data_IF_710421399006
#
_entry.id   IF_710421399006
#
_cell.length_a   1.000
_cell.length_b   1.000
_cell.length_c   1.000
_cell.angle_alpha   90.00
_cell.angle_beta   90.00
_cell.angle_gamma   90.00
#
_symmetry.space_group_name_H-M   'P 1'
#
loop_
_entity.id
_entity.type
_entity.pdbx_description
1 polymer ?
2 non-polymer ?
3 non-polymer ?
4 non-polymer ?
5 water ?
#
# COMPACT_ATOMS: atom_id res chain seq x y z
C UNK A 1 13.59 -30.04 21.46
N UNK A 2 14.30 -28.95 21.20
CA UNK A 2 13.73 -27.89 20.34
C UNK A 2 14.56 -27.62 19.09
N UNK A 3 13.93 -27.01 18.09
CA UNK A 3 14.57 -26.72 16.82
C UNK A 3 14.04 -25.40 16.28
N UNK A 4 14.90 -24.68 15.57
CA UNK A 4 14.49 -23.48 14.84
C UNK A 4 13.68 -23.89 13.63
N UNK A 5 12.43 -23.46 13.61
CA UNK A 5 11.51 -23.77 12.53
C UNK A 5 11.49 -22.68 11.46
N UNK A 6 11.72 -21.44 11.89
CA UNK A 6 11.79 -20.31 10.96
C UNK A 6 12.56 -19.21 11.65
N UNK A 7 13.30 -18.44 10.86
CA UNK A 7 14.05 -17.34 11.44
C UNK A 7 14.28 -16.29 10.37
N UNK A 8 14.17 -15.04 10.75
CA UNK A 8 14.56 -13.95 9.87
C UNK A 8 14.99 -12.77 10.72
N UNK A 9 15.90 -11.95 10.21
CA UNK A 9 16.41 -10.85 11.03
C UNK A 9 16.90 -9.76 10.05
N UNK A 10 16.98 -8.53 10.54
CA UNK A 10 17.48 -7.44 9.68
C UNK A 10 17.25 -6.09 10.30
N UNK A 11 17.03 -5.08 9.45
CA UNK A 11 16.94 -3.68 9.95
C UNK A 11 15.59 -3.13 9.52
N UNK A 12 14.89 -2.52 10.46
CA UNK A 12 13.58 -1.90 10.18
C UNK A 12 13.71 -0.40 10.31
N UNK A 13 12.74 0.32 9.70
CA UNK A 13 12.65 1.77 9.91
C UNK A 13 13.88 2.56 9.49
N UNK A 14 14.45 2.17 8.36
CA UNK A 14 15.59 2.88 7.80
C UNK A 14 15.05 4.00 6.89
N UNK A 15 15.16 5.24 7.36
CA UNK A 15 14.66 6.39 6.60
C UNK A 15 15.72 6.77 5.57
N UNK A 16 15.29 6.98 4.33
CA UNK A 16 16.22 7.33 3.27
C UNK A 16 15.63 8.46 2.42
N UNK A 17 16.44 9.48 2.13
CA UNK A 17 16.06 10.53 1.19
C UNK A 17 17.10 10.52 0.06
N UNK A 18 16.65 10.72 -1.17
CA UNK A 18 17.60 10.89 -2.29
C UNK A 18 17.12 12.07 -3.11
N UNK A 19 18.08 12.88 -3.59
CA UNK A 19 17.77 13.97 -4.50
C UNK A 19 18.42 13.70 -5.87
N UNK A 20 17.71 14.07 -6.93
CA UNK A 20 18.26 14.05 -8.29
C UNK A 20 18.30 15.50 -8.75
N UNK A 21 19.43 15.91 -9.34
CA UNK A 21 19.63 17.28 -9.81
C UNK A 21 19.89 17.24 -11.31
N UNK A 22 18.99 17.84 -12.08
CA UNK A 22 19.18 17.99 -13.51
C UNK A 22 20.03 19.25 -13.71
N UNK A 23 21.28 19.04 -14.15
CA UNK A 23 22.21 20.16 -14.33
C UNK A 23 21.78 21.09 -15.46
N UNK A 24 21.21 20.53 -16.53
CA UNK A 24 20.76 21.33 -17.68
C UNK A 24 19.64 22.32 -17.29
N UNK A 25 18.62 21.82 -16.59
CA UNK A 25 17.41 22.61 -16.32
C UNK A 25 17.38 23.22 -14.93
N UNK A 26 18.22 22.72 -14.03
CA UNK A 26 18.23 23.17 -12.64
C UNK A 26 17.16 22.53 -11.77
N UNK A 27 16.30 21.71 -12.36
CA UNK A 27 15.19 21.10 -11.64
C UNK A 27 15.71 19.98 -10.75
N UNK A 28 15.19 19.93 -9.51
CA UNK A 28 15.58 18.90 -8.55
C UNK A 28 14.35 18.07 -8.21
N UNK A 29 14.55 16.78 -7.94
CA UNK A 29 13.41 15.87 -7.66
C UNK A 29 13.84 15.06 -6.45
N UNK A 30 12.94 14.96 -5.48
CA UNK A 30 13.30 14.28 -4.22
C UNK A 30 12.47 13.01 -4.04
N UNK A 31 13.06 12.03 -3.36
CA UNK A 31 12.38 10.77 -3.04
C UNK A 31 12.63 10.50 -1.59
N UNK A 32 11.60 10.16 -0.83
CA UNK A 32 11.85 9.76 0.56
C UNK A 32 11.11 8.48 0.85
N UNK A 33 11.79 7.56 1.55
CA UNK A 33 11.23 6.22 1.78
C UNK A 33 11.58 5.75 3.18
N UNK A 34 10.88 4.74 3.68
CA UNK A 34 11.31 4.03 4.86
C UNK A 34 11.44 2.58 4.44
N UNK A 35 12.57 1.98 4.78
CA UNK A 35 12.92 0.67 4.24
C UNK A 35 13.11 -0.32 5.37
N UNK A 36 12.69 -1.56 5.14
CA UNK A 36 12.94 -2.67 6.07
C UNK A 36 13.49 -3.83 5.25
N UNK A 37 14.58 -4.43 5.71
CA UNK A 37 15.17 -5.59 5.00
C UNK A 37 15.35 -6.68 6.03
N UNK A 38 14.77 -7.84 5.75
CA UNK A 38 14.94 -9.02 6.63
C UNK A 38 15.48 -10.14 5.78
N UNK A 39 16.48 -10.82 6.33
CA UNK A 39 17.16 -11.92 5.63
C UNK A 39 16.81 -13.27 6.25
N UNK A 40 16.84 -14.30 5.41
CA UNK A 40 16.76 -15.70 5.86
C UNK A 40 17.92 -16.50 5.25
N UNK A 41 18.32 -17.58 5.88
CA UNK A 41 19.25 -18.52 5.23
C UNK A 41 19.79 -19.46 6.28
N UNK A 42 21.06 -19.83 6.12
CA UNK A 42 21.68 -20.78 7.01
C UNK A 42 22.24 -20.08 8.24
N UNK A 43 21.32 -19.62 9.11
CA UNK A 43 21.70 -18.78 10.23
C UNK A 43 21.25 -19.35 11.57
N UNK A 44 20.72 -20.58 11.56
CA UNK A 44 20.19 -21.20 12.78
C UNK A 44 21.19 -21.20 13.92
N UNK A 45 22.47 -21.38 13.61
CA UNK A 45 23.51 -21.47 14.65
C UNK A 45 23.71 -20.19 15.44
N UNK A 46 23.30 -19.04 14.89
CA UNK A 46 23.37 -17.83 15.69
C UNK A 46 22.40 -17.87 16.85
N UNK A 47 21.28 -18.56 16.67
CA UNK A 47 20.29 -18.70 17.72
C UNK A 47 20.65 -19.83 18.69
N UNK A 48 21.11 -20.95 18.15
CA UNK A 48 21.27 -22.16 18.95
C UNK A 48 22.64 -22.32 19.61
N UNK A 49 23.68 -21.77 18.99
CA UNK A 49 25.06 -22.01 19.47
C UNK A 49 25.86 -20.72 19.74
N UNK A 50 25.18 -19.57 19.63
CA UNK A 50 25.84 -18.28 19.78
C UNK A 50 26.96 -18.12 18.75
N UNK A 51 26.71 -18.60 17.55
CA UNK A 51 27.66 -18.52 16.45
C UNK A 51 27.33 -17.26 15.66
N UNK A 52 28.00 -16.15 15.99
CA UNK A 52 27.73 -14.91 15.25
C UNK A 52 28.40 -14.85 13.86
N UNK A 53 29.17 -15.87 13.49
CA UNK A 53 29.92 -15.81 12.24
C UNK A 53 29.03 -15.79 11.02
N UNK A 54 27.81 -16.29 11.21
CA UNK A 54 26.79 -16.34 10.15
C UNK A 54 25.99 -15.04 10.02
N UNK A 55 26.20 -14.13 10.96
CA UNK A 55 25.39 -12.90 10.98
C UNK A 55 26.03 -11.77 10.20
N UNK A 56 25.34 -11.35 9.15
CA UNK A 56 25.59 -10.07 8.50
C UNK A 56 24.91 -9.08 9.45
N UNK A 57 25.69 -8.20 10.10
CA UNK A 57 25.15 -7.36 11.18
C UNK A 57 24.04 -6.47 10.62
N UNK A 58 23.04 -6.18 11.45
CA UNK A 58 21.91 -5.37 10.97
C UNK A 58 22.43 -3.97 10.63
N UNK A 59 23.43 -3.51 11.36
CA UNK A 59 24.13 -2.23 11.04
C UNK A 59 24.70 -2.23 9.63
N UNK A 60 25.26 -3.38 9.22
CA UNK A 60 25.75 -3.52 7.83
C UNK A 60 24.64 -3.51 6.81
N UNK A 61 23.51 -4.10 7.14
CA UNK A 61 22.33 -4.04 6.28
C UNK A 61 21.95 -2.57 6.07
N UNK A 62 21.96 -1.80 7.14
CA UNK A 62 21.66 -0.36 7.06
C UNK A 62 22.64 0.33 6.09
N UNK A 63 23.94 0.10 6.26
CA UNK A 63 24.95 0.67 5.34
C UNK A 63 24.67 0.32 3.89
N UNK A 64 24.31 -0.95 3.66
CA UNK A 64 24.06 -1.46 2.34
C UNK A 64 22.86 -0.76 1.68
N UNK A 65 21.83 -0.47 2.47
CA UNK A 65 20.71 0.26 1.93
C UNK A 65 21.18 1.65 1.41
N UNK A 66 21.97 2.39 2.18
CA UNK A 66 22.41 3.72 1.73
C UNK A 66 23.30 3.61 0.50
N UNK A 67 24.25 2.67 0.51
CA UNK A 67 25.18 2.44 -0.62
C UNK A 67 24.39 2.09 -1.91
N UNK A 68 23.43 1.17 -1.79
CA UNK A 68 22.60 0.78 -2.90
C UNK A 68 21.78 1.95 -3.45
N UNK A 69 21.24 2.77 -2.55
CA UNK A 69 20.52 3.97 -2.97
C UNK A 69 21.44 4.96 -3.69
N UNK A 70 22.71 5.01 -3.27
CA UNK A 70 23.70 5.93 -3.91
C UNK A 70 24.02 5.50 -5.36
N UNK A 71 24.04 4.21 -5.60
CA UNK A 71 24.51 3.66 -6.89
C UNK A 71 23.44 3.21 -7.87
N UNK A 72 22.17 3.34 -7.49
CA UNK A 72 21.06 2.85 -8.29
C UNK A 72 19.87 3.79 -8.24
N UNK A 73 18.96 3.66 -9.21
CA UNK A 73 17.78 4.50 -9.13
C UNK A 73 16.93 3.97 -7.97
N UNK A 74 16.20 4.86 -7.33
CA UNK A 74 15.36 4.44 -6.20
C UNK A 74 13.90 4.35 -6.63
N UNK A 75 13.67 4.65 -7.90
CA UNK A 75 12.35 4.60 -8.48
C UNK A 75 12.37 3.84 -9.83
N UNK A 76 11.29 3.09 -10.14
CA UNK A 76 10.16 2.78 -9.23
C UNK A 76 10.63 1.90 -8.07
N UNK A 77 9.91 1.94 -6.94
CA UNK A 77 10.33 1.18 -5.75
C UNK A 77 10.40 -0.32 -5.99
N UNK A 78 9.57 -0.84 -6.89
CA UNK A 78 9.62 -2.25 -7.30
C UNK A 78 11.03 -2.62 -7.81
N UNK A 79 11.64 -1.73 -8.57
CA UNK A 79 12.97 -1.99 -9.10
C UNK A 79 14.02 -1.86 -8.00
N UNK A 80 13.98 -0.76 -7.25
CA UNK A 80 14.92 -0.60 -6.15
C UNK A 80 14.88 -1.77 -5.15
N UNK A 81 13.69 -2.21 -4.77
CA UNK A 81 13.54 -3.34 -3.83
C UNK A 81 14.13 -4.62 -4.39
N UNK A 82 13.93 -4.83 -5.70
CA UNK A 82 14.46 -6.01 -6.38
C UNK A 82 15.99 -5.97 -6.44
N UNK A 83 16.57 -4.80 -6.76
CA UNK A 83 18.03 -4.66 -6.70
C UNK A 83 18.58 -4.93 -5.30
N UNK A 84 17.95 -4.32 -4.29
CA UNK A 84 18.38 -4.45 -2.91
C UNK A 84 18.32 -5.90 -2.43
N UNK A 85 17.23 -6.59 -2.71
CA UNK A 85 17.09 -7.99 -2.29
C UNK A 85 18.06 -8.92 -2.99
N UNK A 86 18.21 -8.73 -4.31
CA UNK A 86 19.12 -9.57 -5.10
C UNK A 86 20.55 -9.43 -4.58
N UNK A 87 20.95 -8.20 -4.24
CA UNK A 87 22.25 -7.97 -3.63
C UNK A 87 22.51 -8.96 -2.53
N UNK A 88 21.58 -9.10 -1.57
CA UNK A 88 21.91 -9.93 -0.41
C UNK A 88 22.07 -11.40 -0.73
N UNK A 89 21.25 -11.91 -1.63
CA UNK A 89 21.30 -13.34 -1.92
C UNK A 89 22.50 -13.67 -2.81
N UNK A 90 22.94 -12.70 -3.61
CA UNK A 90 24.13 -12.94 -4.45
C UNK A 90 25.45 -12.73 -3.70
N UNK A 91 25.48 -11.78 -2.77
CA UNK A 91 26.69 -11.46 -2.04
C UNK A 91 27.06 -12.52 -1.02
N UNK A 92 26.07 -13.07 -0.33
CA UNK A 92 26.34 -13.96 0.79
C UNK A 92 25.87 -15.36 0.46
N UNK A 93 26.82 -16.28 0.43
CA UNK A 93 26.48 -17.65 0.05
C UNK A 93 25.36 -18.27 0.90
N UNK A 94 25.38 -17.98 2.20
CA UNK A 94 24.50 -18.66 3.15
C UNK A 94 23.17 -17.95 3.35
N UNK A 95 23.02 -16.79 2.74
CA UNK A 95 21.74 -16.09 2.78
C UNK A 95 20.94 -16.48 1.56
N UNK A 96 19.75 -17.04 1.78
CA UNK A 96 18.98 -17.56 0.66
C UNK A 96 17.68 -16.81 0.35
N UNK A 97 17.27 -15.88 1.22
CA UNK A 97 16.09 -15.07 0.89
C UNK A 97 16.24 -13.68 1.48
N UNK A 98 15.76 -12.66 0.76
CA UNK A 98 15.73 -11.29 1.31
C UNK A 98 14.29 -10.83 1.17
N UNK A 99 13.82 -10.14 2.20
CA UNK A 99 12.48 -9.63 2.23
C UNK A 99 12.58 -8.13 2.40
N UNK A 100 12.16 -7.39 1.38
CA UNK A 100 12.35 -5.93 1.38
C UNK A 100 11.02 -5.25 1.37
N UNK A 101 10.78 -4.39 2.38
CA UNK A 101 9.55 -3.62 2.40
C UNK A 101 9.91 -2.15 2.28
N UNK A 102 9.24 -1.43 1.40
CA UNK A 102 9.53 0.00 1.20
C UNK A 102 8.23 0.75 1.27
N UNK A 103 8.22 1.83 2.04
CA UNK A 103 7.09 2.76 2.10
C UNK A 103 7.60 4.05 1.49
N UNK A 104 6.88 4.54 0.49
CA UNK A 104 7.24 5.79 -0.19
C UNK A 104 6.34 6.90 0.31
N UNK A 105 6.98 8.00 0.71
CA UNK A 105 6.31 9.17 1.29
C UNK A 105 6.13 10.20 0.19
N UNK A 106 5.02 10.92 0.23
CA UNK A 106 4.76 11.92 -0.81
C UNK A 106 5.55 13.22 -0.62
N UNK A 107 6.33 13.59 -1.65
CA UNK A 107 6.86 14.95 -1.75
C UNK A 107 6.42 15.47 -3.13
N UNK A 108 5.39 16.28 -3.13
CA UNK A 108 4.78 16.70 -4.40
C UNK A 108 5.30 18.10 -4.73
N UNK A 109 5.70 18.30 -5.98
CA UNK A 109 6.32 19.58 -6.33
C UNK A 109 5.29 20.71 -6.15
N UNK A 110 5.73 21.80 -5.52
CA UNK A 110 4.89 22.97 -5.30
C UNK A 110 4.66 23.70 -6.61
N UNK A 111 3.43 24.18 -6.81
CA UNK A 111 3.15 25.17 -7.86
C UNK A 111 3.07 26.54 -7.20
N UNK A 112 3.94 27.44 -7.65
CA UNK A 112 3.94 28.81 -7.14
C UNK A 112 3.61 29.73 -8.33
N UNK A 113 2.59 30.57 -8.17
CA UNK A 113 2.10 31.42 -9.27
C UNK A 113 1.84 30.60 -10.54
N UNK A 114 1.23 29.43 -10.37
CA UNK A 114 0.89 28.55 -11.49
C UNK A 114 2.04 27.91 -12.26
N UNK A 115 3.27 28.04 -11.76
CA UNK A 115 4.39 27.31 -12.36
C UNK A 115 5.03 26.36 -11.36
N UNK A 116 5.44 25.17 -11.83
CA UNK A 116 6.07 24.18 -10.95
C UNK A 116 7.42 24.67 -10.45
N UNK A 117 7.66 24.58 -9.15
CA UNK A 117 8.88 25.12 -8.60
C UNK A 117 10.02 24.11 -8.73
N UNK A 118 11.23 24.59 -9.11
CA UNK A 118 12.32 23.67 -9.34
C UNK A 118 12.80 22.83 -8.14
N UNK A 119 12.59 23.31 -6.91
CA UNK A 119 13.17 22.61 -5.78
C UNK A 119 12.37 22.73 -4.47
N UNK A 120 11.07 22.91 -4.56
CA UNK A 120 10.24 23.00 -3.32
C UNK A 120 9.08 22.04 -3.40
N UNK A 121 8.75 21.40 -2.25
CA UNK A 121 7.85 20.27 -2.25
C UNK A 121 6.93 20.33 -1.05
N UNK A 122 5.77 19.72 -1.20
CA UNK A 122 4.77 19.69 -0.15
C UNK A 122 4.36 18.26 0.08
N UNK A 123 4.11 17.93 1.33
CA UNK A 123 3.55 16.62 1.62
C UNK A 123 2.03 16.75 1.52
N UNK A 124 1.48 16.38 0.38
CA UNK A 124 0.03 16.35 0.20
C UNK A 124 -0.56 14.97 0.64
N UNK A 125 -0.80 14.83 1.93
CA UNK A 125 -1.47 13.66 2.46
C UNK A 125 -0.48 12.60 2.78
N UNK A 126 -0.94 11.76 3.70
CA UNK A 126 -0.19 10.72 4.24
C UNK A 126 -0.43 9.45 3.45
N UNK A 127 -1.12 9.55 2.29
CA UNK A 127 -1.21 8.38 1.40
C UNK A 127 0.20 7.87 1.07
N UNK A 128 0.36 6.55 1.04
CA UNK A 128 1.67 5.92 0.76
C UNK A 128 1.56 5.05 -0.48
N UNK A 129 2.70 4.86 -1.13
CA UNK A 129 2.86 3.85 -2.15
C UNK A 129 3.89 2.89 -1.58
N UNK A 130 3.57 1.59 -1.55
CA UNK A 130 4.42 0.62 -0.89
C UNK A 130 4.80 -0.50 -1.84
N UNK A 131 5.90 -1.17 -1.52
CA UNK A 131 6.20 -2.45 -2.15
C UNK A 131 6.66 -3.45 -1.13
N UNK A 132 6.32 -4.71 -1.36
CA UNK A 132 6.92 -5.82 -0.64
C UNK A 132 7.61 -6.70 -1.69
N UNK A 133 8.91 -6.91 -1.56
CA UNK A 133 9.66 -7.69 -2.56
C UNK A 133 10.33 -8.85 -1.84
N UNK A 134 10.04 -10.08 -2.26
CA UNK A 134 10.65 -11.25 -1.65
C UNK A 134 11.53 -11.87 -2.73
N UNK A 135 12.83 -11.87 -2.45
CA UNK A 135 13.81 -12.42 -3.40
C UNK A 135 14.29 -13.73 -2.80
N UNK A 136 14.03 -14.85 -3.49
CA UNK A 136 14.33 -16.17 -2.91
C UNK A 136 15.23 -16.92 -3.88
N UNK A 137 16.40 -17.35 -3.39
CA UNK A 137 17.38 -18.00 -4.24
C UNK A 137 16.74 -19.21 -4.93
N UNK A 138 16.82 -19.22 -6.25
CA UNK A 138 16.26 -20.30 -7.05
C UNK A 138 14.78 -20.17 -7.39
N UNK A 139 14.08 -19.23 -6.77
CA UNK A 139 12.63 -19.07 -6.95
C UNK A 139 12.24 -17.67 -7.45
N UNK A 140 13.21 -16.89 -7.89
CA UNK A 140 12.90 -15.61 -8.56
C UNK A 140 12.53 -14.51 -7.59
N UNK A 141 11.67 -13.60 -8.05
CA UNK A 141 11.34 -12.36 -7.32
C UNK A 141 9.82 -12.21 -7.30
N UNK A 142 9.26 -12.18 -6.08
CA UNK A 142 7.83 -11.95 -5.93
C UNK A 142 7.60 -10.52 -5.43
N UNK A 143 6.74 -9.80 -6.12
CA UNK A 143 6.52 -8.39 -5.80
C UNK A 143 5.03 -8.13 -5.55
N UNK A 144 4.71 -7.54 -4.39
CA UNK A 144 3.38 -7.07 -4.12
C UNK A 144 3.46 -5.56 -4.01
N UNK A 145 2.68 -4.85 -4.84
CA UNK A 145 2.70 -3.40 -4.81
C UNK A 145 1.40 -2.91 -4.15
N UNK A 146 1.45 -1.76 -3.49
CA UNK A 146 0.20 -1.30 -2.87
C UNK A 146 0.09 0.21 -2.72
N UNK A 147 -1.15 0.66 -2.54
CA UNK A 147 -1.33 2.00 -2.03
C UNK A 147 -2.10 1.88 -0.71
N UNK A 148 -1.84 2.82 0.17
CA UNK A 148 -2.53 2.79 1.48
C UNK A 148 -2.71 4.19 2.00
N UNK A 149 -3.63 4.37 2.94
CA UNK A 149 -3.81 5.67 3.54
C UNK A 149 -4.50 6.69 2.63
N UNK A 150 -5.27 6.17 1.66
CA UNK A 150 -6.09 7.01 0.77
C UNK A 150 -7.49 7.13 1.37
N UNK A 151 -7.77 8.28 1.96
CA UNK A 151 -8.96 8.47 2.79
C UNK A 151 -9.99 9.26 1.99
N UNK A 152 -11.16 8.66 1.82
CA UNK A 152 -12.20 9.26 0.96
C UNK A 152 -13.55 9.22 1.65
N UNK A 153 -14.50 10.03 1.17
CA UNK A 153 -15.84 10.05 1.73
C UNK A 153 -16.78 10.48 0.60
N UNK A 154 -17.91 9.81 0.53
CA UNK A 154 -19.02 10.30 -0.30
C UNK A 154 -20.25 10.50 0.58
N UNK A 155 -20.99 11.56 0.30
CA UNK A 155 -22.05 12.00 1.21
C UNK A 155 -23.44 11.43 0.87
N UNK A 156 -23.53 10.74 -0.27
CA UNK A 156 -24.78 10.11 -0.71
C UNK A 156 -24.41 9.05 -1.74
N UNK A 157 -25.40 8.38 -2.34
CA UNK A 157 -25.14 7.29 -3.33
C UNK A 157 -24.37 6.11 -2.73
N UNK A 158 -24.76 5.78 -1.50
CA UNK A 158 -24.38 4.55 -0.85
C UNK A 158 -25.65 4.02 -0.17
N UNK A 159 -25.88 2.71 -0.27
CA UNK A 159 -27.04 2.07 0.31
C UNK A 159 -26.60 0.83 1.03
N UNK A 160 -27.46 0.34 1.90
CA UNK A 160 -27.25 -0.94 2.54
C UNK A 160 -28.58 -1.49 3.05
N UNK A 161 -29.19 -2.36 2.23
CA UNK A 161 -30.43 -3.04 2.60
C UNK A 161 -30.42 -4.48 2.13
N UNK A 162 -31.36 -5.29 2.61
CA UNK A 162 -31.45 -6.72 2.23
C UNK A 162 -30.47 -7.66 2.90
N UNK A 163 -29.83 -7.20 3.99
CA UNK A 163 -28.98 -8.09 4.78
C UNK A 163 -29.79 -9.02 5.70
N UNK A 164 -29.14 -10.07 6.20
CA UNK A 164 -29.78 -11.03 7.08
C UNK A 164 -30.28 -10.36 8.37
N UNK A 165 -31.51 -10.69 8.76
CA UNK A 165 -32.09 -10.10 9.97
C UNK A 165 -32.52 -11.23 10.87
N UNK A 166 -32.01 -11.24 12.10
CA UNK A 166 -32.41 -12.23 13.08
C UNK A 166 -32.44 -11.57 14.46
N UNK A 167 -32.41 -12.37 15.52
CA UNK A 167 -32.60 -11.82 16.86
C UNK A 167 -31.37 -11.04 17.35
N UNK A 168 -30.30 -11.04 16.56
CA UNK A 168 -29.09 -10.22 16.89
C UNK A 168 -29.06 -8.89 16.15
N UNK A 169 -30.08 -8.64 15.30
CA UNK A 169 -30.06 -7.50 14.38
C UNK A 169 -30.86 -6.30 14.88
N UNK A 170 -30.22 -5.14 14.95
CA UNK A 170 -30.91 -3.88 15.23
C UNK A 170 -30.76 -2.86 14.12
N UNK A 171 -29.80 -3.07 13.22
CA UNK A 171 -29.49 -2.11 12.16
C UNK A 171 -30.67 -1.92 11.21
N UNK A 172 -31.08 -0.68 10.97
CA UNK A 172 -32.14 -0.38 10.00
C UNK A 172 -31.59 -0.39 8.57
N UNK A 173 -32.38 -0.92 7.64
CA UNK A 173 -32.03 -0.83 6.25
C UNK A 173 -32.04 0.63 5.84
N UNK A 174 -31.16 0.97 4.89
CA UNK A 174 -31.04 2.33 4.40
C UNK A 174 -30.77 2.41 2.90
N UNK A 175 -31.33 3.45 2.29
CA UNK A 175 -31.15 3.69 0.86
C UNK A 175 -30.32 4.94 0.60
N UNK A 176 -29.75 5.53 1.66
CA UNK A 176 -28.97 6.73 1.49
C UNK A 176 -28.15 6.90 2.76
N UNK A 177 -26.85 6.68 2.64
CA UNK A 177 -25.96 6.86 3.79
C UNK A 177 -24.64 7.45 3.32
N UNK A 178 -23.85 7.89 4.30
CA UNK A 178 -22.49 8.29 4.05
C UNK A 178 -21.63 7.05 3.97
N UNK A 179 -20.65 7.07 3.06
CA UNK A 179 -19.64 6.00 3.00
C UNK A 179 -18.24 6.62 3.01
N UNK A 180 -17.42 6.21 3.97
CA UNK A 180 -16.07 6.74 4.06
C UNK A 180 -15.14 5.61 4.44
N UNK A 181 -13.93 5.60 3.88
CA UNK A 181 -12.99 4.51 4.09
C UNK A 181 -11.56 5.02 3.92
N UNK A 182 -10.61 4.20 4.39
CA UNK A 182 -9.20 4.41 4.10
C UNK A 182 -8.80 3.26 3.21
N UNK A 183 -8.41 3.54 1.98
CA UNK A 183 -8.19 2.46 1.05
C UNK A 183 -6.83 1.83 1.20
N UNK A 184 -6.80 0.51 1.32
CA UNK A 184 -5.58 -0.27 1.28
C UNK A 184 -5.76 -1.26 0.11
N UNK A 185 -5.02 -1.07 -0.99
CA UNK A 185 -5.18 -1.92 -2.18
C UNK A 185 -3.83 -2.51 -2.54
N UNK A 186 -3.76 -3.82 -2.80
CA UNK A 186 -2.50 -4.48 -3.13
C UNK A 186 -2.68 -5.24 -4.43
N UNK A 187 -1.73 -5.11 -5.35
CA UNK A 187 -1.73 -5.94 -6.57
C UNK A 187 -0.45 -6.78 -6.57
N UNK A 188 -0.61 -8.07 -6.79
CA UNK A 188 0.48 -9.02 -6.76
C UNK A 188 0.85 -9.37 -8.21
N UNK A 189 2.12 -9.15 -8.51
CA UNK A 189 2.66 -9.42 -9.85
C UNK A 189 2.94 -10.90 -10.03
N UNK A 190 2.86 -11.36 -11.28
CA UNK A 190 3.33 -12.68 -11.58
C UNK A 190 4.81 -12.75 -11.16
N UNK A 191 5.24 -13.92 -10.77
CA UNK A 191 6.61 -14.17 -10.35
C UNK A 191 7.56 -13.78 -11.48
N UNK A 192 8.65 -13.10 -11.12
CA UNK A 192 9.70 -12.72 -12.09
C UNK A 192 10.92 -13.61 -11.91
N UNK A 193 11.61 -13.95 -13.01
CA UNK A 193 12.70 -14.91 -12.91
C UNK A 193 13.95 -14.34 -12.26
N UNK A 194 14.10 -13.01 -12.28
CA UNK A 194 15.26 -12.35 -11.70
C UNK A 194 15.27 -10.89 -12.09
N UNK A 195 16.38 -10.22 -11.80
CA UNK A 195 16.48 -8.79 -12.06
C UNK A 195 16.28 -8.38 -13.53
N UNK A 196 16.80 -9.18 -14.46
CA UNK A 196 16.67 -8.84 -15.86
C UNK A 196 15.21 -8.71 -16.26
N UNK A 197 14.39 -9.66 -15.79
CA UNK A 197 12.98 -9.63 -16.11
C UNK A 197 12.26 -8.44 -15.44
N UNK A 198 12.60 -8.17 -14.17
CA UNK A 198 12.01 -6.99 -13.50
C UNK A 198 12.36 -5.73 -14.29
N UNK A 199 13.62 -5.63 -14.69
CA UNK A 199 14.07 -4.47 -15.48
C UNK A 199 13.27 -4.29 -16.76
N UNK A 200 12.93 -5.40 -17.41
CA UNK A 200 12.19 -5.38 -18.69
C UNK A 200 10.79 -4.81 -18.56
N UNK A 201 10.22 -4.86 -17.35
CA UNK A 201 8.85 -4.42 -17.13
C UNK A 201 8.76 -3.09 -16.40
N UNK A 202 9.90 -2.43 -16.22
CA UNK A 202 9.99 -1.20 -15.43
C UNK A 202 8.89 -0.17 -15.70
N UNK A 203 8.57 0.12 -16.99
CA UNK A 203 7.54 1.16 -17.22
C UNK A 203 6.13 0.78 -16.69
N UNK A 204 5.88 -0.52 -16.52
CA UNK A 204 4.56 -0.99 -16.10
C UNK A 204 4.29 -0.64 -14.62
N UNK A 205 5.36 -0.43 -13.85
CA UNK A 205 5.16 -0.28 -12.38
C UNK A 205 4.43 1.01 -12.03
N UNK A 206 4.94 2.15 -12.51
CA UNK A 206 4.28 3.42 -12.25
C UNK A 206 2.91 3.48 -12.93
N UNK A 207 2.82 2.92 -14.15
CA UNK A 207 1.58 2.96 -14.89
C UNK A 207 0.46 2.21 -14.18
N UNK A 208 0.81 1.10 -13.55
CA UNK A 208 -0.17 0.22 -12.91
C UNK A 208 -0.58 0.83 -11.57
N UNK A 209 0.38 1.39 -10.85
CA UNK A 209 0.05 2.21 -9.65
C UNK A 209 -0.95 3.32 -10.00
N UNK A 210 -0.67 4.06 -11.07
CA UNK A 210 -1.56 5.15 -11.47
C UNK A 210 -2.95 4.62 -11.82
N UNK A 211 -3.01 3.49 -12.51
CA UNK A 211 -4.27 2.87 -12.91
C UNK A 211 -5.06 2.41 -11.69
N UNK A 212 -4.36 1.74 -10.79
CA UNK A 212 -5.02 1.29 -9.55
C UNK A 212 -5.65 2.48 -8.81
N UNK A 213 -4.91 3.59 -8.70
CA UNK A 213 -5.37 4.75 -7.99
C UNK A 213 -6.58 5.36 -8.71
N UNK A 214 -6.48 5.48 -10.02
CA UNK A 214 -7.55 6.08 -10.82
C UNK A 214 -8.84 5.28 -10.77
N UNK A 215 -8.71 3.96 -10.90
CA UNK A 215 -9.86 3.05 -10.87
C UNK A 215 -10.50 3.10 -9.50
N UNK A 216 -9.66 3.13 -8.46
CA UNK A 216 -10.22 3.22 -7.10
C UNK A 216 -11.06 4.46 -6.92
N UNK A 217 -10.52 5.61 -7.31
CA UNK A 217 -11.19 6.88 -7.09
C UNK A 217 -12.45 7.00 -7.95
N UNK A 218 -12.34 6.68 -9.24
CA UNK A 218 -13.51 6.76 -10.13
C UNK A 218 -14.66 5.85 -9.72
N UNK A 219 -14.37 4.59 -9.38
CA UNK A 219 -15.38 3.62 -9.00
C UNK A 219 -16.05 4.03 -7.70
N UNK A 220 -15.25 4.50 -6.75
CA UNK A 220 -15.82 4.94 -5.50
C UNK A 220 -16.78 6.10 -5.74
N UNK A 221 -16.34 7.07 -6.53
CA UNK A 221 -17.12 8.27 -6.77
C UNK A 221 -18.40 7.96 -7.58
N UNK A 222 -18.30 7.07 -8.57
CA UNK A 222 -19.43 6.81 -9.49
C UNK A 222 -20.38 5.63 -9.15
N UNK A 223 -19.94 4.66 -8.34
CA UNK A 223 -20.79 3.50 -8.07
C UNK A 223 -21.91 3.89 -7.13
N UNK A 224 -23.16 3.54 -7.48
CA UNK A 224 -24.23 3.71 -6.52
C UNK A 224 -24.20 2.47 -5.68
N UNK A 225 -23.52 2.58 -4.54
CA UNK A 225 -22.95 1.42 -3.91
C UNK A 225 -23.99 0.60 -3.16
N UNK A 226 -24.02 -0.71 -3.42
CA UNK A 226 -24.95 -1.59 -2.74
C UNK A 226 -24.41 -2.06 -1.41
N UNK A 227 -23.08 -1.93 -1.27
CA UNK A 227 -22.35 -2.34 -0.08
C UNK A 227 -20.88 -2.08 -0.34
N UNK A 228 -20.07 -2.13 0.73
CA UNK A 228 -18.66 -1.96 0.51
C UNK A 228 -18.16 -3.14 -0.32
N UNK A 229 -18.66 -4.34 0.00
CA UNK A 229 -18.29 -5.59 -0.70
C UNK A 229 -18.47 -5.44 -2.23
N UNK A 230 -19.65 -4.94 -2.63
CA UNK A 230 -19.97 -4.92 -4.06
C UNK A 230 -19.12 -3.87 -4.78
N UNK A 231 -18.86 -2.76 -4.11
CA UNK A 231 -18.09 -1.69 -4.74
C UNK A 231 -16.63 -2.08 -4.87
N UNK A 232 -16.08 -2.72 -3.84
CA UNK A 232 -14.66 -3.07 -3.89
C UNK A 232 -14.39 -4.13 -4.97
N UNK A 233 -15.35 -5.02 -5.17
CA UNK A 233 -15.20 -6.05 -6.19
C UNK A 233 -15.10 -5.39 -7.56
N UNK A 234 -15.95 -4.40 -7.80
CA UNK A 234 -15.88 -3.65 -9.07
C UNK A 234 -14.51 -3.04 -9.32
N UNK A 235 -13.89 -2.49 -8.28
CA UNK A 235 -12.56 -1.94 -8.42
C UNK A 235 -11.54 -2.99 -8.83
N UNK A 236 -11.52 -4.11 -8.11
CA UNK A 236 -10.57 -5.17 -8.31
C UNK A 236 -10.70 -5.76 -9.73
N UNK A 237 -11.94 -5.96 -10.15
CA UNK A 237 -12.23 -6.50 -11.49
C UNK A 237 -11.59 -5.63 -12.57
N UNK A 238 -11.74 -4.32 -12.45
CA UNK A 238 -11.21 -3.40 -13.45
C UNK A 238 -9.69 -3.40 -13.49
N UNK A 239 -9.04 -3.42 -12.33
CA UNK A 239 -7.57 -3.44 -12.30
C UNK A 239 -7.02 -4.68 -13.01
N UNK A 240 -7.63 -5.83 -12.76
CA UNK A 240 -7.18 -7.08 -13.36
C UNK A 240 -7.35 -7.05 -14.87
N UNK A 241 -8.37 -6.33 -15.31
CA UNK A 241 -8.65 -6.21 -16.75
C UNK A 241 -7.62 -5.36 -17.47
N UNK A 242 -7.01 -4.41 -16.76
CA UNK A 242 -6.13 -3.44 -17.39
C UNK A 242 -4.66 -3.80 -17.34
N UNK A 243 -4.30 -4.81 -16.56
CA UNK A 243 -2.91 -5.20 -16.48
C UNK A 243 -2.77 -6.71 -16.34
N UNK A 244 -2.36 -7.36 -17.43
CA UNK A 244 -2.32 -8.81 -17.49
C UNK A 244 -1.21 -9.44 -16.66
N UNK A 245 -0.21 -8.65 -16.28
CA UNK A 245 0.89 -9.17 -15.47
C UNK A 245 0.56 -9.25 -13.98
N UNK A 246 -0.63 -8.74 -13.60
CA UNK A 246 -1.14 -8.88 -12.22
C UNK A 246 -1.92 -10.18 -12.08
N UNK A 247 -1.65 -10.92 -11.01
CA UNK A 247 -2.35 -12.16 -10.74
C UNK A 247 -3.54 -12.00 -9.79
N UNK A 248 -3.38 -11.21 -8.74
CA UNK A 248 -4.49 -10.99 -7.79
C UNK A 248 -4.48 -9.53 -7.35
N UNK A 249 -5.64 -9.09 -6.88
CA UNK A 249 -5.81 -7.74 -6.31
C UNK A 249 -6.51 -7.96 -4.97
N UNK A 250 -6.00 -7.32 -3.92
CA UNK A 250 -6.61 -7.48 -2.60
C UNK A 250 -6.97 -6.10 -2.11
N UNK A 251 -8.17 -5.95 -1.58
CA UNK A 251 -8.55 -4.67 -0.94
C UNK A 251 -8.88 -4.98 0.49
N UNK A 252 -8.50 -4.05 1.37
CA UNK A 252 -8.95 -4.11 2.78
C UNK A 252 -9.47 -2.72 3.10
N UNK A 253 -10.75 -2.64 3.44
CA UNK A 253 -11.46 -1.37 3.60
C UNK A 253 -12.23 -1.31 4.93
N UNK A 254 -11.86 -0.37 5.80
CA UNK A 254 -12.72 -0.09 6.94
C UNK A 254 -13.99 0.65 6.51
N UNK A 255 -15.09 0.42 7.22
CA UNK A 255 -16.29 1.20 6.99
C UNK A 255 -16.34 2.18 8.16
N UNK A 256 -15.96 3.43 7.92
CA UNK A 256 -15.81 4.45 8.97
C UNK A 256 -17.17 5.11 9.17
N UNK A 257 -17.86 4.74 10.24
CA UNK A 257 -19.28 5.09 10.35
C UNK A 257 -19.53 6.54 10.74
N UNK A 258 -20.55 7.13 10.11
CA UNK A 258 -21.08 8.43 10.51
C UNK A 258 -22.54 8.22 10.91
N UNK A 259 -22.88 8.51 12.16
CA UNK A 259 -24.20 8.20 12.68
C UNK A 259 -25.10 9.43 12.60
N UNK A 260 -26.37 9.21 12.24
CA UNK A 260 -27.37 10.28 12.43
C UNK A 260 -27.49 10.65 13.90
N UNK A 261 -27.86 11.89 14.17
CA UNK A 261 -28.14 12.36 15.52
C UNK A 261 -29.58 12.81 15.65
N UNK A 262 -30.37 12.11 16.45
CA UNK A 262 -31.76 12.49 16.65
C UNK A 262 -31.79 13.70 17.59
N UNK A 263 -32.36 14.79 17.10
CA UNK A 263 -32.47 16.02 17.87
C UNK A 263 -33.93 16.38 18.15
N UNK A 264 -34.84 15.44 17.89
CA UNK A 264 -36.28 15.71 18.03
C UNK A 264 -36.66 16.01 19.47
N UNK A 265 -35.87 15.50 20.42
CA UNK A 265 -36.10 15.81 21.84
C UNK A 265 -35.97 17.31 22.14
N UNK A 266 -35.26 18.03 21.28
CA UNK A 266 -35.07 19.46 21.45
C UNK A 266 -35.93 20.28 20.47
N UNK A 267 -37.09 20.75 20.97
CA UNK A 267 -37.98 21.62 20.17
C UNK A 267 -38.48 20.98 18.87
N UNK A 268 -38.60 19.65 18.86
CA UNK A 268 -38.98 18.90 17.67
C UNK A 268 -38.05 19.04 16.48
N UNK A 269 -36.77 19.34 16.73
CA UNK A 269 -35.83 19.63 15.65
C UNK A 269 -35.63 18.39 14.78
N UNK A 270 -35.68 18.57 13.46
CA UNK A 270 -35.67 17.46 12.52
C UNK A 270 -34.29 17.25 11.90
N UNK A 271 -33.63 16.16 12.28
CA UNK A 271 -32.28 15.89 11.82
C UNK A 271 -32.02 14.42 11.44
N UNK A 272 -33.08 13.67 11.12
CA UNK A 272 -32.91 12.28 10.70
C UNK A 272 -33.51 12.06 9.31
N UNK A 273 -33.10 10.96 8.67
CA UNK A 273 -33.57 10.62 7.31
C UNK A 273 -33.33 11.73 6.31
N UNK A 274 -34.41 12.16 5.66
CA UNK A 274 -34.30 13.19 4.62
C UNK A 274 -33.81 14.52 5.18
N UNK A 275 -34.01 14.71 6.47
CA UNK A 275 -33.68 15.96 7.15
C UNK A 275 -32.30 15.94 7.83
N UNK A 276 -31.58 14.84 7.69
CA UNK A 276 -30.27 14.69 8.36
C UNK A 276 -29.23 15.63 7.76
N UNK A 277 -28.64 16.50 8.59
CA UNK A 277 -27.63 17.43 8.15
C UNK A 277 -26.37 17.33 9.01
N UNK A 278 -26.56 17.11 10.30
CA UNK A 278 -25.42 17.04 11.23
C UNK A 278 -25.28 15.60 11.69
N UNK A 279 -24.07 15.06 11.57
CA UNK A 279 -23.82 13.66 11.91
C UNK A 279 -22.67 13.60 12.91
N UNK A 280 -22.57 12.46 13.57
CA UNK A 280 -21.50 12.20 14.54
C UNK A 280 -20.57 11.14 13.96
N UNK A 281 -19.37 11.56 13.51
CA UNK A 281 -18.39 10.56 13.06
C UNK A 281 -18.00 9.67 14.23
N UNK A 282 -17.92 8.37 13.98
CA UNK A 282 -17.59 7.40 15.05
C UNK A 282 -16.15 6.97 14.90
N UNK A 283 -15.35 7.15 15.96
CA UNK A 283 -13.94 6.70 15.88
C UNK A 283 -13.81 5.18 15.91
N UNK A 284 -14.69 4.52 16.66
CA UNK A 284 -14.69 3.06 16.73
C UNK A 284 -16.08 2.64 17.24
N UNK A 285 -16.47 1.38 17.01
CA UNK A 285 -15.85 0.36 16.18
C UNK A 285 -15.99 0.72 14.72
N UNK A 286 -15.40 -0.10 13.86
CA UNK A 286 -15.59 0.08 12.43
C UNK A 286 -15.76 -1.26 11.75
N UNK A 287 -16.55 -1.29 10.70
CA UNK A 287 -16.57 -2.47 9.85
C UNK A 287 -15.22 -2.65 9.19
N UNK A 288 -14.89 -3.89 8.84
CA UNK A 288 -13.65 -4.14 8.11
C UNK A 288 -13.99 -5.20 7.09
N UNK A 289 -13.78 -4.86 5.82
CA UNK A 289 -14.20 -5.73 4.73
C UNK A 289 -12.99 -6.02 3.86
N UNK A 290 -12.77 -7.29 3.55
CA UNK A 290 -11.59 -7.67 2.75
C UNK A 290 -11.99 -8.55 1.58
N UNK A 291 -11.24 -8.48 0.50
CA UNK A 291 -11.45 -9.47 -0.55
C UNK A 291 -10.20 -9.59 -1.39
N UNK A 292 -9.96 -10.80 -1.91
CA UNK A 292 -8.87 -11.03 -2.85
C UNK A 292 -9.50 -11.56 -4.13
N UNK A 293 -9.21 -10.91 -5.24
CA UNK A 293 -9.83 -11.26 -6.53
C UNK A 293 -8.72 -11.72 -7.43
N UNK A 294 -8.92 -12.85 -8.08
CA UNK A 294 -7.94 -13.35 -9.05
C UNK A 294 -8.64 -13.67 -10.35
N UNK A 295 -7.94 -14.35 -11.24
CA UNK A 295 -8.49 -14.66 -12.56
C UNK A 295 -9.19 -16.01 -12.54
N UNK A 296 -10.33 -16.08 -13.26
CA UNK A 296 -11.14 -17.31 -13.39
C UNK A 296 -10.26 -18.55 -13.47
X LIG B 1 23.02 -16.60 -1.36
X LIG C 1 -21.21 -3.90 4.47
X LIG C 1 -21.59 -2.60 4.39
X LIG C 1 -21.30 -2.00 3.33
X LIG C 1 -22.25 -1.96 5.41
X LIG C 1 -22.55 -2.68 6.52
X LIG C 1 -22.17 -4.05 6.66
X LIG C 1 -21.48 -4.68 5.54
X LIG C 1 -21.11 -5.86 5.62
X LIG C 1 -22.59 -4.53 7.89
X LIG C 1 -23.22 -3.40 8.47
X LIG C 1 -23.21 -2.25 7.66
X LIG D 1 -19.91 -2.23 8.34
X LIG D 1 -18.91 -2.44 7.72
#
# INVERSE_FOLDING_TARGET
XSAVKAARYGKDNVRVYKVHKDEKTGVQTVYEMTVCVLLEGEIETSYTKADNSVIVATDSIKNTIYITAKQNPVTPPELFGSILGTHFIEKYNHIHAAHVNIVCHRWTRMDIDGKPHPHSFIRDSEEKRNVQVDVVEGKGIDIKSSLSGLTVLKSTNSQFWGFLRDEYTTLKETWDRILSTDVDATWQWKNFSGLQEVRSHVPKFDATWATAREVTLKTFAEDNSASVQATMYKMAEQILARQQLIETVEYSLPNKHYFEIDLSWHKGLQNTGKNAEVFAPQSDPNGLIKCTVGRSSLKSKL
NA NA
AZA N1 C2 O2 N3 C4 C5 C6 O6 N7 N8 N9
OXY O1 O2
#
